data_IF_896032250439
#
_entry.id   IF_896032250439
#
_cell.length_a   1.000
_cell.length_b   1.000
_cell.length_c   1.000
_cell.angle_alpha   90.00
_cell.angle_beta   90.00
_cell.angle_gamma   90.00
#
_symmetry.space_group_name_H-M   'P 1'
#
loop_
_entity.id
_entity.type
_entity.pdbx_description
1 polymer ?
#
# COMPACT_ATOMS: atom_id res chain seq x y z
N UNK A 1 -2.09 -4.17 -3.45
CA UNK A 1 -2.88 -4.28 -2.36
C UNK A 1 -3.68 -2.77 -2.22
N UNK A 2 -5.31 -2.48 -2.60
CA UNK A 2 -6.09 -2.16 -2.32
C UNK A 2 -7.56 -2.24 -1.49
N UNK A 3 -8.34 -1.76 -0.69
CA UNK A 3 -9.34 -2.30 -0.35
C UNK A 3 -10.08 -2.13 -1.49
N UNK A 4 -11.90 -2.55 -1.20
CA UNK A 4 -12.15 -3.50 -2.25
C UNK A 4 -13.49 -1.93 -2.09
N UNK A 5 -13.41 -1.54 -1.37
CA UNK A 5 -14.25 -0.12 -0.58
C UNK A 5 -13.19 1.14 -0.66
N UNK A 6 -12.56 1.13 -1.56
CA UNK A 6 -11.95 2.26 -1.67
C UNK A 6 -12.35 3.12 -3.21
N UNK A 7 -13.51 3.39 -4.01
CA UNK A 7 -13.34 3.56 -5.20
C UNK A 7 -13.08 4.97 -5.42
N UNK A 8 -13.03 5.93 -4.82
CA UNK A 8 -12.53 7.11 -4.90
C UNK A 8 -11.20 7.33 -4.73
N UNK A 9 -10.09 6.24 -4.62
CA UNK A 9 -8.79 6.67 -4.52
C UNK A 9 -8.64 6.91 -5.96
N UNK A 10 -7.84 7.70 -6.13
CA UNK A 10 -7.58 8.41 -7.33
C UNK A 10 -6.50 7.76 -8.24
N UNK A 11 -6.85 7.44 -9.25
CA UNK A 11 -5.46 6.52 -10.21
C UNK A 11 -4.29 7.34 -10.20
N UNK A 12 -4.06 8.82 -9.84
CA UNK A 12 -3.11 9.22 -9.41
C UNK A 12 -2.26 8.80 -8.35
N UNK A 13 -2.73 8.48 -7.38
CA UNK A 13 -1.78 7.54 -6.23
C UNK A 13 -1.43 6.34 -6.41
N UNK A 14 -2.43 5.72 -6.99
CA UNK A 14 -1.75 4.46 -7.80
C UNK A 14 -1.02 4.34 -8.44
N UNK A 15 -0.56 5.63 -9.59
CA UNK A 15 0.52 5.26 -10.58
C UNK A 15 1.72 5.80 -9.67
N UNK A 16 1.50 6.51 -8.39
CA UNK A 16 2.70 7.46 -7.71
C UNK A 16 3.39 6.24 -6.94
N UNK A 17 2.22 5.48 -6.43
CA UNK A 17 3.30 3.94 -5.87
C UNK A 17 3.69 2.82 -6.53
N UNK A 18 3.29 2.78 -7.68
CA UNK A 18 4.08 1.91 -8.66
C UNK A 18 4.87 2.46 -9.07
N UNK A 19 5.03 3.91 -9.53
CA UNK A 19 6.50 4.89 -9.86
C UNK A 19 7.62 4.47 -8.81
N UNK A 20 7.34 3.87 -7.44
CA UNK A 20 8.36 3.99 -6.93
C UNK A 20 9.06 2.23 -6.62
N UNK A 21 7.99 1.24 -7.06
CA UNK A 21 8.65 0.32 -7.31
C UNK A 21 9.22 -0.16 -8.72
N UNK A 22 9.29 0.91 -9.81
CA UNK A 22 9.79 0.85 -11.12
C UNK A 22 11.39 1.33 -10.83
N UNK A 23 11.90 2.30 -9.84
CA UNK A 23 12.91 2.79 -9.04
C UNK A 23 13.73 2.14 -8.01
N UNK A 24 13.68 0.59 -8.21
CA UNK A 24 14.30 -0.41 -7.25
C UNK A 24 13.75 -0.62 -5.86
N UNK A 25 12.50 0.08 -5.75
CA UNK A 25 12.08 -1.17 -4.71
C UNK A 25 10.83 -1.70 -5.22
N UNK A 26 11.16 -3.12 -3.89
CA UNK A 26 10.06 -3.85 -4.34
C UNK A 26 8.51 -4.08 -3.52
N UNK A 27 8.80 -2.87 -2.42
CA UNK A 27 7.41 -2.67 -1.70
C UNK A 27 7.26 -1.28 -1.73
N UNK A 28 6.27 -1.37 -1.99
CA UNK A 28 5.94 0.37 -1.75
C UNK A 28 3.99 0.65 -0.92
N UNK A 29 4.37 1.69 -0.08
CA UNK A 29 3.17 1.96 0.71
C UNK A 29 2.52 3.35 0.66
N UNK A 30 1.47 3.52 0.43
CA UNK A 30 1.27 5.49 0.58
C UNK A 30 0.84 5.37 1.77
N UNK A 31 1.37 6.93 2.12
CA UNK A 31 1.20 7.31 3.52
C UNK A 31 0.57 8.79 3.50
N UNK A 32 -0.65 9.49 4.52
CA UNK A 32 -0.78 10.47 4.13
C UNK A 32 -0.79 11.05 5.77
N UNK A 33 0.27 11.93 5.47
CA UNK A 33 0.53 12.77 7.03
C UNK A 33 1.49 11.87 7.87
N UNK A 34 2.18 10.55 7.33
CA UNK A 34 2.99 9.61 8.30
C UNK A 34 2.41 8.63 9.01
N UNK A 35 0.91 8.25 8.54
CA UNK A 35 0.30 7.64 8.63
C UNK A 35 0.19 6.53 7.48
N UNK A 36 0.51 5.22 7.34
CA UNK A 36 0.33 4.44 6.17
C UNK A 36 -1.13 3.72 6.47
N UNK A 37 -1.34 3.52 4.76
CA UNK A 37 -2.67 3.73 4.49
C UNK A 37 -2.65 2.78 3.07
N UNK A 38 -3.53 3.28 2.07
CA UNK A 38 -3.56 2.48 1.03
C UNK A 38 -3.63 3.22 -0.41
N UNK A 39 -3.15 3.11 -1.71
CA UNK A 39 -2.46 1.74 -1.96
C UNK A 39 -1.50 1.30 -1.05
N UNK A 40 -1.15 -0.54 -0.96
CA UNK A 40 0.35 -0.72 -0.92
C UNK A 40 0.35 -2.09 -2.11
N UNK A 41 1.46 -1.28 -2.98
CA UNK A 41 2.02 -2.16 -3.59
C UNK A 41 3.16 -3.64 -3.52
N UNK A 42 3.11 -4.67 -3.96
CA UNK A 42 4.43 -5.37 -3.99
C UNK A 42 4.42 -6.33 -5.29
N UNK A 43 6.13 -6.46 -5.56
CA UNK A 43 5.90 -7.49 -6.80
C UNK A 43 5.87 -8.86 -6.21
N UNK A 44 6.36 -9.46 -7.48
CA UNK A 44 5.50 -10.88 -7.48
C UNK A 44 6.61 -11.62 -6.83
N UNK A 45 7.78 -11.46 -6.43
CA UNK A 45 8.63 -12.33 -5.86
C UNK A 45 8.29 -12.15 -4.24
N UNK A 46 7.87 -10.78 -3.64
CA UNK A 46 7.31 -10.64 -2.45
C UNK A 46 6.11 -11.72 -2.01
N UNK A 47 5.15 -11.67 -3.48
CA UNK A 47 3.99 -12.13 -3.24
C UNK A 47 3.45 -13.65 -2.57
N UNK A 48 4.46 -14.09 -2.81
CA UNK A 48 4.19 -15.73 -2.28
C UNK A 48 4.56 -15.88 -0.69
N UNK A 49 5.81 -14.98 -0.23
CA UNK A 49 6.28 -15.08 1.25
C UNK A 49 5.21 -13.93 1.90
N UNK A 50 4.73 -13.18 1.34
CA UNK A 50 3.32 -12.45 1.82
C UNK A 50 2.15 -13.33 2.22
N UNK A 51 1.90 -13.79 1.09
CA UNK A 51 0.56 -14.91 1.40
C UNK A 51 0.98 -15.78 2.18
N UNK A 52 2.00 -16.20 2.79
CA UNK A 52 2.48 -17.14 3.45
C UNK A 52 2.68 -16.90 4.97
N UNK A 53 3.01 -15.27 5.35
CA UNK A 53 3.01 -14.29 6.24
C UNK A 53 1.69 -14.05 6.78
N UNK A 54 0.90 -13.75 6.13
CA UNK A 54 -0.71 -13.28 6.06
C UNK A 54 -1.31 -14.46 7.26
N UNK A 55 -1.57 -14.52 8.09
CA UNK A 55 -2.39 -15.38 8.81
C UNK A 55 -3.36 -14.55 9.76
N UNK A 56 -4.13 -14.85 9.19
CA UNK A 56 -6.01 -14.10 10.15
C UNK A 56 -6.26 -12.57 9.69
N UNK A 57 -6.18 -11.99 10.84
CA UNK A 57 -6.76 -10.62 10.59
C UNK A 57 -5.80 -9.53 10.69
N UNK A 58 -4.32 -10.65 10.42
CA UNK A 58 -3.40 -9.66 10.53
C UNK A 58 -2.94 -8.97 9.38
N UNK A 59 -3.35 -8.19 9.01
CA UNK A 59 -2.65 -6.96 7.49
C UNK A 59 -1.40 -7.02 6.87
N UNK A 60 -1.34 -7.11 5.74
CA UNK A 60 0.56 -7.02 5.23
C UNK A 60 1.01 -5.96 6.27
N UNK A 61 1.06 -5.07 6.81
CA UNK A 61 2.12 -4.00 7.19
C UNK A 61 3.34 -4.63 8.22
N UNK A 62 3.22 -5.57 9.03
CA UNK A 62 4.24 -6.20 9.42
C UNK A 62 5.04 -7.05 8.80
N UNK A 63 4.50 -7.38 7.76
CA UNK A 63 5.56 -8.14 6.49
C UNK A 63 6.17 -6.51 5.86
N UNK A 64 5.12 -5.60 5.25
CA UNK A 64 5.88 -4.66 4.85
C UNK A 64 6.94 -4.01 5.32
N UNK A 65 6.57 -3.39 6.66
CA UNK A 65 7.73 -3.21 7.78
C UNK A 65 9.18 -3.69 7.63
N UNK A 66 8.98 -5.25 7.74
CA UNK A 66 10.23 -6.22 8.15
C UNK A 66 11.00 -6.52 6.80
N UNK A 67 10.10 -6.05 5.45
CA UNK A 67 10.97 -6.17 4.36
C UNK A 67 11.17 -5.18 3.23
N UNK A 68 11.25 -3.63 4.41
CA UNK A 68 12.05 -2.49 3.63
C UNK A 68 10.57 -1.74 3.23
N UNK A 69 9.86 -1.42 3.16
CA UNK A 69 8.87 -1.10 2.27
C UNK A 69 9.05 0.42 2.34
N UNK A 70 9.36 1.02 1.02
CA UNK A 70 8.85 2.54 0.86
C UNK A 70 7.66 3.19 1.22
N UNK A 71 7.60 4.01 1.79
CA UNK A 71 6.40 4.61 2.45
C UNK A 71 6.61 6.26 1.17
N UNK A 72 5.27 6.03 0.89
CA UNK A 72 5.21 7.66 -0.22
C UNK A 72 4.34 8.37 0.09
N UNK A 73 4.69 9.85 0.67
CA UNK A 73 3.39 10.46 0.95
C UNK A 73 2.74 11.05 0.06
N UNK A 74 1.42 10.80 -0.20
CA UNK A 74 0.04 10.87 -1.00
C UNK A 74 -0.89 11.95 -0.48
N UNK A 75 -0.98 13.10 1.03
CA UNK A 75 -1.30 13.79 1.20
C UNK A 75 -1.93 15.08 0.79
N UNK A 76 -1.24 15.34 -0.53
CA UNK A 76 -1.44 16.05 -1.44
C UNK A 76 -2.32 16.11 -2.58
N UNK A 77 -2.71 14.68 -2.71
CA UNK A 77 -3.55 14.26 -4.17
C UNK A 77 -4.87 13.89 -3.35
N UNK A 78 -4.61 13.17 -2.04
CA UNK A 78 -5.77 12.27 -1.35
C UNK A 78 -5.55 12.53 -0.20
N UNK A 79 -6.59 12.67 0.73
CA UNK A 79 -7.08 12.33 2.64
C UNK A 79 -6.47 10.92 2.62
N UNK A 80 -6.11 9.95 2.41
CA UNK A 80 -6.80 8.46 2.71
C UNK A 80 -8.18 8.16 2.93
N UNK A 81 -9.28 8.97 2.85
CA UNK A 81 -10.08 8.43 3.45
C UNK A 81 -10.93 7.05 3.05
N UNK A 82 -10.64 5.84 3.37
CA UNK A 82 -11.31 4.80 2.80
C UNK A 82 -13.14 5.61 3.37
N UNK A 83 -13.68 5.29 2.20
CA UNK A 83 -15.46 5.11 2.47
C UNK A 83 -16.04 3.76 2.81
N UNK A 84 -16.22 3.46 4.32
CA UNK A 84 -17.08 2.52 5.02
C UNK A 84 -18.26 2.71 4.50
N UNK A 85 -18.83 1.81 4.16
CA UNK A 85 -20.18 1.76 3.76
C UNK A 85 -20.66 0.43 4.77
N UNK A 86 -21.18 0.64 5.94
CA UNK A 86 -21.23 -0.07 7.13
C UNK A 86 -22.59 -0.87 6.21
#
# INVERSE_FOLDING_TARGET
MMPVDAPDAPASVVRRVIATLRREALLGQAVYGGVPGHPAAITLSHFAALSAALDGDRGARPYLVTHGVVEVECSDVWSGADIDHR
#
